data_IF_140851167403
#
_entry.id   IF_140851167403
#
_cell.length_a   1.000
_cell.length_b   1.000
_cell.length_c   1.000
_cell.angle_alpha   90.00
_cell.angle_beta   90.00
_cell.angle_gamma   90.00
#
_symmetry.space_group_name_H-M   'P 1'
#
loop_
_entity.id
_entity.type
_entity.pdbx_description
1 polymer ?
#
# COMPACT_ATOMS: atom_id res chain seq x y z
N UNK A 1 -21.33 28.74 -13.58
CA UNK A 1 -19.26 28.67 -13.72
C UNK A 1 -19.00 28.63 -12.12
N UNK A 2 -19.43 29.03 -10.86
CA UNK A 2 -19.06 28.37 -9.59
C UNK A 2 -18.44 27.17 -9.39
N UNK A 3 -19.93 26.36 -9.43
CA UNK A 3 -20.03 24.84 -9.45
C UNK A 3 -18.87 24.29 -9.56
N UNK A 4 -18.38 24.56 -11.08
CA UNK A 4 -17.35 23.62 -12.05
C UNK A 4 -16.18 24.42 -11.47
N UNK A 5 -15.48 25.25 -11.17
CA UNK A 5 -14.66 26.41 -10.52
C UNK A 5 -14.33 25.33 -8.87
N UNK A 6 -15.47 25.11 -8.35
CA UNK A 6 -15.17 24.38 -6.74
C UNK A 6 -14.97 23.31 -7.26
N UNK A 7 -15.60 22.25 -8.21
CA UNK A 7 -15.08 21.27 -8.32
C UNK A 7 -14.05 20.88 -9.07
N UNK A 8 -12.91 21.43 -9.56
CA UNK A 8 -12.08 21.25 -10.25
C UNK A 8 -11.24 21.52 -9.16
N UNK A 9 -11.44 22.57 -8.50
CA UNK A 9 -10.38 23.15 -6.87
C UNK A 9 -10.38 21.98 -6.30
N UNK A 10 -11.35 21.10 -5.58
CA UNK A 10 -11.46 20.01 -4.72
C UNK A 10 -10.97 19.10 -5.16
N UNK A 11 -11.21 18.70 -6.68
CA UNK A 11 -10.43 17.30 -7.23
C UNK A 11 -9.33 17.84 -7.37
N UNK A 12 -8.44 19.02 -7.30
CA UNK A 12 -6.94 19.07 -7.51
C UNK A 12 -6.35 18.86 -5.93
N UNK A 13 -7.13 19.78 -4.74
CA UNK A 13 -6.57 19.44 -3.10
C UNK A 13 -6.83 17.84 -3.33
N UNK A 14 -7.88 17.23 -3.40
CA UNK A 14 -7.75 15.26 -3.15
C UNK A 14 -6.61 14.75 -3.72
N UNK A 15 -6.35 15.14 -4.94
CA UNK A 15 -4.97 14.79 -5.94
C UNK A 15 -4.10 15.13 -5.15
N UNK A 16 -3.65 15.78 -4.38
CA UNK A 16 -2.59 16.56 -3.72
C UNK A 16 -2.51 15.44 -2.43
N UNK A 17 -3.45 15.33 -1.68
CA UNK A 17 -3.67 14.75 -0.57
C UNK A 17 -3.19 13.38 -1.14
N UNK A 18 -3.74 12.40 -1.86
CA UNK A 18 -3.36 11.35 -2.23
C UNK A 18 -1.74 10.97 -2.39
N UNK A 19 -1.54 11.90 -3.13
CA UNK A 19 0.10 12.50 -3.71
C UNK A 19 0.87 12.46 -2.48
N UNK A 20 0.62 13.09 -1.81
CA UNK A 20 0.65 13.32 -0.33
C UNK A 20 1.50 11.50 0.31
N UNK A 21 0.22 10.94 0.41
CA UNK A 21 0.13 10.10 1.61
C UNK A 21 0.82 8.83 0.58
N UNK A 22 0.76 8.85 -0.71
CA UNK A 22 1.49 7.91 -1.37
C UNK A 22 3.30 7.95 -1.15
N UNK A 23 3.54 9.66 -1.68
CA UNK A 23 5.46 9.91 -0.99
C UNK A 23 5.54 9.68 0.56
N UNK A 24 4.70 9.60 1.74
CA UNK A 24 5.00 9.67 2.75
C UNK A 24 5.03 8.19 3.04
N UNK A 25 3.64 6.99 2.46
CA UNK A 25 4.21 5.98 2.37
C UNK A 25 5.40 4.92 1.94
N UNK A 26 5.92 5.67 0.32
CA UNK A 26 7.12 5.09 -0.30
C UNK A 26 7.76 5.49 1.46
N UNK A 27 7.96 6.56 1.31
CA UNK A 27 9.04 7.32 2.39
C UNK A 27 9.49 6.43 3.61
N UNK A 28 8.43 5.97 4.42
CA UNK A 28 7.94 4.82 5.06
C UNK A 28 8.51 3.42 5.18
N UNK A 29 8.64 2.95 3.86
CA UNK A 29 8.87 1.83 3.78
C UNK A 29 9.95 1.34 2.60
N UNK A 30 11.12 1.51 3.16
CA UNK A 30 12.59 1.44 2.64
C UNK A 30 13.22 -0.12 2.29
N UNK A 31 12.84 -0.85 4.00
CA UNK A 31 13.45 -2.11 3.61
C UNK A 31 12.70 -3.35 2.65
N UNK A 32 13.32 -3.97 1.87
CA UNK A 32 12.96 -4.65 0.72
C UNK A 32 11.61 -5.83 1.20
N UNK A 33 11.98 -6.44 2.34
CA UNK A 33 11.26 -7.41 3.81
C UNK A 33 9.98 -7.05 3.68
N UNK A 34 10.24 -5.16 3.96
CA UNK A 34 9.05 -4.85 4.34
C UNK A 34 7.86 -4.34 3.58
N UNK A 35 8.64 -4.22 2.08
CA UNK A 35 7.60 -3.90 0.49
C UNK A 35 7.03 -4.89 0.31
N UNK A 36 8.10 -6.28 0.12
CA UNK A 36 7.37 -7.98 -0.06
C UNK A 36 5.83 -8.17 0.61
N UNK A 37 6.36 -7.31 2.35
CA UNK A 37 5.18 -7.90 3.14
C UNK A 37 3.83 -7.13 2.86
N UNK A 38 4.04 -5.70 2.19
CA UNK A 38 2.92 -4.90 1.83
C UNK A 38 2.33 -5.44 0.80
N UNK A 39 3.05 -5.76 -0.12
CA UNK A 39 2.30 -6.56 -1.24
C UNK A 39 1.53 -7.55 -0.68
N UNK A 40 2.20 -8.60 -0.03
CA UNK A 40 1.14 -9.51 0.36
C UNK A 40 0.28 -8.78 1.22
N UNK A 41 0.45 -8.13 1.92
CA UNK A 41 -1.17 -7.32 2.63
C UNK A 41 -2.23 -6.77 1.53
N UNK A 42 -1.23 -6.44 0.73
CA UNK A 42 -2.59 -5.56 -0.20
C UNK A 42 -3.42 -6.85 -1.11
N UNK A 43 -2.53 -8.25 -1.15
CA UNK A 43 -3.30 -9.23 -1.67
C UNK A 43 -4.47 -10.09 -1.37
N UNK A 44 -3.77 -10.01 0.54
CA UNK A 44 -4.56 -10.27 1.64
C UNK A 44 -6.06 -9.40 1.88
N UNK A 45 -5.65 -7.77 1.87
CA UNK A 45 -7.24 -7.73 1.64
C UNK A 45 -7.99 -7.31 0.05
N UNK A 46 -7.11 -7.65 -0.55
CA UNK A 46 -8.33 -8.31 -1.93
C UNK A 46 -8.65 -9.47 -1.66
N UNK A 47 -8.22 -10.44 -1.44
CA UNK A 47 -8.59 -11.82 -1.10
C UNK A 47 -10.06 -11.94 0.46
N UNK A 48 -9.81 -10.68 1.00
CA UNK A 48 -10.71 -10.28 1.90
C UNK A 48 -12.17 -9.86 1.51
N UNK A 49 -12.08 -8.87 0.84
CA UNK A 49 -12.88 -8.04 -0.43
C UNK A 49 -13.75 -9.74 -1.01
N UNK A 50 -13.19 -10.58 -1.39
CA UNK A 50 -13.74 -11.42 -2.48
C UNK A 50 -14.24 -12.75 -0.73
N UNK A 51 -13.83 -12.76 -0.33
CA UNK A 51 -14.33 -13.72 0.40
C UNK A 51 -15.42 -13.48 1.46
N UNK A 52 -15.17 -12.20 1.65
CA UNK A 52 -16.46 -11.60 2.10
C UNK A 52 -17.89 -12.53 1.79
N UNK A 53 -18.10 -12.30 1.06
CA UNK A 53 -19.11 -13.34 0.49
C UNK A 53 -19.25 -14.61 0.12
N UNK A 54 -18.24 -15.03 0.69
CA UNK A 54 -18.19 -16.74 0.80
C UNK A 54 -17.88 -17.33 1.98
N UNK A 55 -16.72 -17.10 2.87
CA UNK A 55 -16.56 -17.29 4.35
C UNK A 55 -15.95 -16.34 5.10
N UNK A 56 -16.86 -15.64 6.06
CA UNK A 56 -16.60 -14.72 6.89
C UNK A 56 -15.33 -15.19 7.81
N UNK A 57 -15.24 -16.08 8.02
CA UNK A 57 -13.67 -17.10 8.85
C UNK A 57 -12.49 -17.07 8.20
N UNK A 58 -12.88 -17.03 6.93
CA UNK A 58 -11.16 -17.14 5.80
C UNK A 58 -11.23 -15.05 5.35
N UNK A 59 -12.21 -14.66 5.70
CA UNK A 59 -12.07 -12.72 5.70
C UNK A 59 -11.47 -12.36 7.10
N UNK A 60 -11.81 -12.98 7.98
CA UNK A 60 -11.30 -12.72 9.34
C UNK A 60 -9.77 -13.20 9.57
N UNK A 61 -9.24 -14.18 8.72
CA UNK A 61 -8.07 -14.57 8.88
C UNK A 61 -7.51 -14.19 7.84
N UNK A 62 -8.13 -13.47 6.76
CA UNK A 62 -6.59 -12.34 6.20
C UNK A 62 -7.02 -10.94 6.62
N UNK A 63 -8.03 -10.52 7.26
CA UNK A 63 -7.69 -9.22 8.09
C UNK A 63 -7.03 -9.37 9.27
N UNK A 64 -6.77 -10.33 9.60
CA UNK A 64 -5.62 -10.54 10.89
C UNK A 64 -4.42 -10.56 10.14
N UNK A 65 -4.04 -11.35 9.48
CA UNK A 65 -2.58 -11.30 8.32
C UNK A 65 -2.24 -9.70 8.28
N UNK A 66 -3.25 -9.17 7.49
CA UNK A 66 -3.07 -7.50 7.14
C UNK A 66 -2.58 -7.05 8.41
N UNK A 67 -2.82 -7.04 9.29
CA UNK A 67 -2.17 -6.87 10.61
C UNK A 67 -0.80 -7.05 11.00
N UNK A 68 -0.60 -8.25 11.05
CA UNK A 68 0.71 -9.37 11.74
C UNK A 68 1.58 -8.61 10.62
N UNK A 69 1.47 -8.16 9.12
CA UNK A 69 2.24 -8.60 7.92
C UNK A 69 2.35 -6.89 7.90
N UNK A 70 1.63 -5.95 7.90
CA UNK A 70 1.65 -4.67 7.85
C UNK A 70 2.82 -3.97 8.85
N UNK A 71 1.82 -4.20 10.63
CA UNK A 71 2.40 -3.92 11.31
C UNK A 71 4.28 -4.36 12.10
N UNK A 72 4.00 -6.12 11.71
CA UNK A 72 5.16 -6.68 12.00
C UNK A 72 6.26 -6.54 11.39
N UNK A 73 6.62 -5.56 10.03
CA UNK A 73 6.89 -5.06 9.10
C UNK A 73 7.11 -3.64 9.57
N UNK A 74 6.79 -3.21 10.02
CA UNK A 74 7.42 -2.11 10.69
C UNK A 74 7.84 -2.27 11.81
N UNK A 75 7.50 -2.98 12.87
CA UNK A 75 8.28 -3.06 13.67
C UNK A 75 9.69 -4.22 14.28
N UNK A 76 9.47 -4.73 12.84
CA UNK A 76 10.71 -5.77 13.20
C UNK A 76 12.06 -4.97 12.23
N UNK A 77 11.51 -4.60 10.74
CA UNK A 77 12.46 -4.47 9.81
C UNK A 77 12.53 -2.89 9.76
N UNK A 78 11.56 -1.81 9.69
CA UNK A 78 11.70 -0.53 9.71
C UNK A 78 12.13 0.33 10.50
N UNK A 79 11.98 -0.22 12.00
CA UNK A 79 11.81 0.70 12.91
C UNK A 79 11.27 1.94 13.03
N UNK A 80 10.51 2.36 12.51
CA UNK A 80 9.56 3.82 11.87
C UNK A 80 7.92 3.61 12.46
N UNK A 81 7.38 4.69 12.47
CA UNK A 81 6.06 4.43 12.55
C UNK A 81 4.89 4.47 10.80
N UNK A 82 4.14 3.64 11.04
CA UNK A 82 3.39 3.48 10.10
C UNK A 82 2.30 4.76 9.55
N UNK A 83 2.86 4.76 7.68
CA UNK A 83 2.30 5.60 7.53
C UNK A 83 1.12 6.04 7.56
N UNK A 84 0.09 5.41 8.25
CA UNK A 84 -1.44 5.32 8.77
C UNK A 84 -1.58 6.21 9.62
N UNK A 85 -0.48 6.22 10.11
CA UNK A 85 -0.92 7.17 11.20
C UNK A 85 -0.82 8.82 11.29
N UNK A 86 0.09 8.88 10.31
CA UNK A 86 -0.44 10.37 9.43
C UNK A 86 -1.52 10.68 8.75
N UNK A 87 -1.86 9.22 7.59
CA UNK A 87 -2.79 9.66 6.73
C UNK A 87 -3.55 8.60 6.92
N UNK A 88 -4.51 8.75 8.17
CA UNK A 88 -5.51 7.34 7.95
C UNK A 88 -6.38 7.09 6.98
N UNK A 89 -6.81 6.01 6.72
CA UNK A 89 -7.59 5.43 5.72
C UNK A 89 -7.44 5.44 4.35
N UNK A 90 -6.64 6.77 3.92
CA UNK A 90 -6.15 6.75 3.03
C UNK A 90 -4.50 6.16 2.48
N UNK A 91 -3.95 6.38 3.26
CA UNK A 91 -2.98 5.11 2.91
C UNK A 91 -2.92 3.46 2.81
N UNK A 92 -4.35 2.87 2.97
CA UNK A 92 -4.68 1.48 2.47
C UNK A 92 -4.63 1.88 0.83
N UNK A 93 -4.99 2.68 0.09
CA UNK A 93 -5.23 3.48 -0.86
C UNK A 93 -4.08 3.63 -1.98
N UNK A 94 -2.98 4.12 -1.28
CA UNK A 94 -1.84 4.68 -1.79
C UNK A 94 -1.00 3.29 -1.62
N UNK A 95 -0.66 2.33 -0.64
CA UNK A 95 -0.44 1.72 -0.94
C UNK A 95 -0.61 0.03 -1.73
N UNK A 96 -2.28 0.27 -1.92
CA UNK A 96 -2.55 -0.55 -3.21
C UNK A 96 -2.28 0.27 -4.58
N UNK A 97 -2.04 1.09 -4.47
CA UNK A 97 -1.60 1.63 -5.98
C UNK A 97 0.04 1.60 -6.06
N UNK A 98 0.53 1.83 -4.91
CA UNK A 98 1.91 1.73 -5.15
C UNK A 98 2.23 -0.01 -5.31
N UNK A 99 1.63 -0.65 -4.49
CA UNK A 99 1.50 -2.36 -5.31
C UNK A 99 1.33 -2.49 -6.75
N UNK A 100 0.15 -2.11 -7.14
CA UNK A 100 -0.03 -2.32 -8.95
C UNK A 100 0.97 -1.45 -9.46
N UNK A 101 1.33 -0.56 -8.87
CA UNK A 101 2.46 0.26 -9.85
C UNK A 101 4.00 -0.82 -10.00
N UNK A 102 4.31 -1.63 -9.12
CA UNK A 102 5.29 -2.73 -8.81
C UNK A 102 5.05 -4.08 -9.34
N UNK A 103 3.53 -4.14 -9.76
CA UNK A 103 3.31 -5.65 -9.84
C UNK A 103 3.52 -6.73 -8.72
N UNK A 104 2.90 -6.09 -7.94
CA UNK A 104 2.95 -6.60 -6.50
C UNK A 104 4.47 -7.53 -6.48
N UNK A 105 5.57 -6.48 -6.22
CA UNK A 105 6.71 -6.76 -5.90
C UNK A 105 7.63 -7.37 -7.66
N UNK A 106 7.15 -8.48 -8.28
CA UNK A 106 7.64 -8.37 -9.36
C UNK A 106 8.66 -7.79 -10.53
N UNK A 107 8.08 -6.18 -10.33
CA UNK A 107 8.91 -4.90 -10.98
C UNK A 107 10.48 -4.81 -9.92
N UNK A 108 10.36 -4.85 -8.98
CA UNK A 108 11.32 -4.99 -8.08
C UNK A 108 12.45 -6.07 -8.28
N UNK A 109 12.21 -7.45 -8.32
CA UNK A 109 12.80 -8.94 -8.29
C UNK A 109 13.28 -8.29 -9.92
N UNK A 110 11.98 -8.23 -10.94
CA UNK A 110 12.93 -7.88 -12.71
C UNK A 110 14.03 -7.16 -12.80
N UNK A 111 13.96 -6.35 -11.73
CA UNK A 111 14.91 -4.91 -11.74
C UNK A 111 16.10 -5.52 -10.90
N UNK A 112 15.92 -6.04 -10.35
CA UNK A 112 17.31 -6.77 -9.55
C UNK A 112 18.32 -7.50 -10.38
N UNK A 113 17.28 -8.90 -10.87
CA UNK A 113 18.16 -9.73 -11.65
C UNK A 113 18.72 -9.25 -12.73
N UNK A 114 17.85 -8.31 -13.88
CA UNK A 114 18.39 -7.03 -14.96
C UNK A 114 19.83 -6.41 -14.19
N UNK A 115 19.99 -6.09 -13.62
CA UNK A 115 21.39 -5.22 -12.88
C UNK A 115 22.32 -6.53 -12.70
N UNK A 116 21.98 -7.20 -12.11
CA UNK A 116 23.03 -8.87 -11.70
C UNK A 116 23.51 -9.40 -13.38
N UNK A 117 22.64 -9.39 -14.70
CA UNK A 117 23.32 -9.98 -15.87
C UNK A 117 23.88 -8.57 -16.40
N UNK A 118 23.88 -7.68 -16.04
CA UNK A 118 24.24 -6.42 -16.41
C UNK A 118 25.81 -6.08 -16.25
N UNK A 119 26.10 -6.70 -14.67
CA UNK A 119 27.45 -6.50 -14.10
C UNK A 119 28.42 -7.44 -14.33
#
# INVERSE_FOLDING_TARGET
>A
MACFLLGVTVRRILLSYFDDAKAHFIASHQHPINQFLHHITNLLAIAAVILLFYDWRLTLACLVLTQIFALGGHAIFEKNQPAAIKYPGITILASLSWSFDNWFGLRQVWMKLNRQYKS
#
